data_IF_354258735065
#
_entry.id   IF_354258735065
#
_cell.length_a   1.000
_cell.length_b   1.000
_cell.length_c   1.000
_cell.angle_alpha   90.00
_cell.angle_beta   90.00
_cell.angle_gamma   90.00
#
_symmetry.space_group_name_H-M   'P 1'
#
loop_
_entity.id
_entity.type
_entity.pdbx_description
1 polymer ?
#
# COMPACT_ATOMS: atom_id res chain seq x y z
N UNK A 1 2.31 -19.34 -4.34
CA UNK A 1 3.37 -18.60 -5.03
C UNK A 1 4.27 -18.28 -3.96
N UNK A 2 5.69 -18.45 -4.15
CA UNK A 2 6.23 -17.87 -3.01
C UNK A 2 6.58 -16.17 -3.30
N UNK A 3 6.50 -15.30 -2.27
CA UNK A 3 6.20 -14.13 -2.32
C UNK A 3 7.63 -13.35 -2.73
N UNK A 4 7.68 -12.70 -3.84
CA UNK A 4 8.92 -11.90 -4.45
C UNK A 4 9.68 -11.62 -3.17
N UNK A 5 11.14 -11.23 -3.52
CA UNK A 5 12.13 -10.80 -2.62
C UNK A 5 12.84 -9.49 -3.08
N UNK A 6 12.96 -9.59 -4.10
CA UNK A 6 13.24 -8.39 -5.02
C UNK A 6 12.31 -7.69 -6.22
N UNK A 7 13.44 -6.18 -6.42
CA UNK A 7 11.96 -5.88 -7.22
C UNK A 7 11.83 -6.07 -8.67
N UNK A 8 12.89 -7.00 -9.45
CA UNK A 8 13.31 -7.78 -10.54
C UNK A 8 11.92 -8.76 -10.81
N UNK A 9 11.67 -9.57 -9.40
CA UNK A 9 10.84 -10.48 -9.41
C UNK A 9 9.08 -10.21 -9.76
N UNK A 10 8.97 -8.68 -9.92
CA UNK A 10 7.27 -8.29 -9.86
C UNK A 10 6.93 -8.32 -11.20
N UNK A 11 6.11 -8.52 -11.64
CA UNK A 11 5.34 -7.71 -13.26
C UNK A 11 4.89 -6.58 -13.08
N UNK A 12 4.83 -6.57 -14.45
CA UNK A 12 4.17 -4.97 -15.20
C UNK A 12 2.76 -5.96 -15.11
N UNK A 13 2.62 -6.78 -15.95
CA UNK A 13 1.73 -7.22 -16.49
C UNK A 13 0.74 -7.88 -15.00
N UNK A 14 1.10 -8.36 -14.12
CA UNK A 14 0.58 -8.72 -12.95
C UNK A 14 -0.35 -7.61 -12.47
N UNK A 15 0.61 -6.01 -12.48
CA UNK A 15 -0.20 -5.43 -11.79
C UNK A 15 -1.06 -4.10 -12.82
N UNK A 16 -0.67 -4.82 -14.08
CA UNK A 16 -1.73 -3.98 -14.84
C UNK A 16 -3.61 -4.75 -14.31
N UNK A 17 -3.25 -6.15 -14.61
CA UNK A 17 -4.48 -6.84 -14.51
C UNK A 17 -5.01 -6.42 -12.55
N UNK A 18 -3.87 -6.14 -11.67
CA UNK A 18 -4.46 -5.55 -10.31
C UNK A 18 -5.29 -4.48 -10.65
N UNK A 19 -4.85 -3.59 -11.27
CA UNK A 19 -5.52 -2.44 -11.79
C UNK A 19 -7.15 -2.25 -12.67
N UNK A 20 -6.85 -3.32 -13.47
CA UNK A 20 -7.96 -3.26 -14.29
C UNK A 20 -9.00 -4.41 -13.55
N UNK A 21 -8.74 -4.89 -12.21
CA UNK A 21 -9.83 -5.62 -11.29
C UNK A 21 -9.99 -4.75 -10.55
N UNK A 22 -8.95 -3.74 -10.05
CA UNK A 22 -9.83 -2.71 -9.06
C UNK A 22 -10.38 -1.56 -9.84
N UNK A 23 -10.38 -1.21 -11.16
CA UNK A 23 -11.32 -0.78 -11.83
C UNK A 23 -13.13 -1.77 -11.94
N UNK A 24 -12.97 -2.84 -12.01
CA UNK A 24 -14.34 -3.83 -12.41
C UNK A 24 -14.47 -3.75 -10.59
N UNK A 25 -14.08 -3.95 -9.87
CA UNK A 25 -14.24 -4.05 -8.38
C UNK A 25 -15.32 -2.41 -8.05
N UNK A 26 -14.21 -1.63 -8.25
CA UNK A 26 -15.45 0.13 -8.00
C UNK A 26 -16.97 0.26 -9.12
N UNK A 27 -16.58 -0.12 -10.34
CA UNK A 27 -17.51 -0.52 -11.65
C UNK A 27 -19.17 -1.07 -10.65
N UNK A 28 -18.98 -2.16 -9.58
CA UNK A 28 -19.45 -2.76 -9.29
C UNK A 28 -20.06 -2.86 -8.17
N UNK A 29 -19.50 -2.06 -6.98
CA UNK A 29 -19.72 -1.97 -5.85
C UNK A 29 -20.98 -1.36 -5.35
N UNK A 30 -21.82 -0.25 -6.19
CA UNK A 30 -22.19 0.11 -5.73
C UNK A 30 -22.65 1.50 -4.70
N UNK A 31 -23.31 1.46 -3.93
CA UNK A 31 -22.87 2.25 -2.65
C UNK A 31 -21.95 2.46 -2.05
N UNK A 32 -21.13 1.03 -2.15
CA UNK A 32 -19.98 0.85 -1.34
C UNK A 32 -18.74 1.43 -1.78
N UNK A 33 -18.64 1.65 -2.95
CA UNK A 33 -17.83 2.31 -3.74
C UNK A 33 -17.21 3.83 -2.68
N UNK A 34 -17.77 4.64 -2.13
CA UNK A 34 -18.11 5.94 -1.40
C UNK A 34 -17.37 5.58 0.14
N UNK A 35 -17.23 3.74 0.30
CA UNK A 35 -16.73 3.49 1.41
C UNK A 35 -15.54 2.38 1.67
N UNK A 36 -14.92 2.27 0.33
CA UNK A 36 -13.63 1.44 -0.11
C UNK A 36 -12.44 2.44 -0.47
N UNK A 37 -11.05 2.17 0.15
CA UNK A 37 -10.33 3.24 0.09
C UNK A 37 -9.22 2.32 -0.71
N UNK A 38 -8.32 2.84 -1.55
CA UNK A 38 -7.42 1.60 -2.10
C UNK A 38 -6.03 2.06 -1.05
N UNK A 39 -5.18 1.06 -0.81
CA UNK A 39 -3.95 1.28 -0.06
C UNK A 39 -3.43 -0.31 -0.73
N UNK A 40 -1.93 -0.36 0.26
CA UNK A 40 -1.06 -1.36 0.16
C UNK A 40 -0.68 -1.10 -1.12
N UNK A 41 -0.03 -2.28 -1.96
CA UNK A 41 1.38 -2.10 -2.73
C UNK A 41 1.02 -1.52 -4.62
N UNK A 42 -0.50 -1.55 -4.59
CA UNK A 42 -0.48 -1.15 -5.60
C UNK A 42 -1.32 0.77 -5.57
N UNK A 43 -1.08 1.43 -4.69
CA UNK A 43 -1.07 2.88 -4.10
C UNK A 43 0.18 3.74 -5.26
N UNK A 44 1.61 3.06 -5.04
CA UNK A 44 2.52 3.84 -5.49
C UNK A 44 2.28 4.05 -7.13
N UNK A 45 1.42 3.53 -7.86
CA UNK A 45 0.92 3.57 -8.81
C UNK A 45 0.03 5.03 -9.02
N UNK A 46 -0.44 5.58 -8.22
CA UNK A 46 -1.75 6.54 -7.99
C UNK A 46 -0.71 7.61 -7.28
N UNK A 47 0.40 7.79 -6.27
CA UNK A 47 1.16 8.64 -5.71
C UNK A 47 2.25 9.03 -6.63
N UNK A 48 2.96 8.43 -7.42
CA UNK A 48 3.36 8.71 -8.76
C UNK A 48 3.06 8.53 -9.39
N UNK A 49 2.79 9.34 -10.27
CA UNK A 49 2.38 9.34 -11.59
C UNK A 49 2.85 9.78 -12.96
N UNK A 50 4.42 9.85 -12.55
CA UNK A 50 5.66 9.99 -13.76
C UNK A 50 5.85 8.40 -13.53
N UNK A 51 6.35 8.45 -14.86
CA UNK A 51 6.88 7.14 -15.56
C UNK A 51 8.29 6.86 -16.56
N UNK A 52 8.47 5.75 -16.29
CA UNK A 52 9.77 5.52 -17.07
C UNK A 52 10.16 6.22 -18.66
N UNK A 53 11.04 6.81 -18.94
CA UNK A 53 11.82 6.91 -18.20
C UNK A 53 12.40 8.12 -17.02
N UNK A 54 11.21 8.90 -17.15
CA UNK A 54 11.52 10.12 -16.37
C UNK A 54 11.90 9.60 -14.60
N UNK A 55 11.58 8.60 -14.38
CA UNK A 55 11.54 7.96 -13.00
C UNK A 55 11.62 6.08 -12.86
N UNK A 56 12.59 5.76 -12.01
CA UNK A 56 12.67 4.14 -12.46
C UNK A 56 11.48 3.37 -12.04
N UNK A 57 11.37 2.15 -12.68
CA UNK A 57 10.09 1.55 -13.16
C UNK A 57 9.83 1.39 -11.50
N UNK A 58 8.43 1.12 -10.60
CA UNK A 58 8.12 0.94 -9.29
C UNK A 58 7.85 -0.77 -9.54
N UNK A 59 8.10 -1.75 -8.39
CA UNK A 59 7.79 -2.54 -8.69
C UNK A 59 6.39 -3.73 -8.81
N UNK A 60 5.51 -2.68 -8.28
CA UNK A 60 4.34 -2.90 -8.47
C UNK A 60 3.83 -4.48 -7.62
N UNK A 61 2.69 -4.59 -7.76
CA UNK A 61 2.06 -5.72 -6.54
C UNK A 61 1.01 -7.04 -7.26
N UNK A 62 0.88 -7.70 -7.07
CA UNK A 62 0.06 -8.81 -7.20
C UNK A 62 -1.23 -9.30 -6.38
N UNK A 63 -1.75 -8.17 -5.43
CA UNK A 63 -2.81 -8.19 -4.39
C UNK A 63 -2.82 -6.67 -4.58
N UNK A 64 -4.83 -6.82 -4.25
CA UNK A 64 -5.39 -5.35 -4.09
C UNK A 64 -5.98 -5.50 -2.52
N UNK A 65 -5.13 -4.18 -2.19
CA UNK A 65 -5.81 -3.80 -0.72
C UNK A 65 -6.55 -2.74 -0.41
N UNK A 66 -8.06 -3.01 -0.14
CA UNK A 66 -8.46 -1.81 0.01
C UNK A 66 -9.53 -1.79 1.74
N UNK A 67 -9.38 -0.86 2.27
CA UNK A 67 -9.98 -0.32 3.38
C UNK A 67 -11.11 -0.03 3.19
N UNK A 68 -12.21 -0.59 4.27
CA UNK A 68 -13.86 -0.06 4.46
C UNK A 68 -13.77 0.65 5.79
N UNK A 69 -14.38 2.05 5.32
CA UNK A 69 -15.12 2.66 6.14
C UNK A 69 -16.33 2.16 6.27
N UNK A 70 -16.47 1.59 7.58
CA UNK A 70 -17.94 0.98 8.37
C UNK A 70 -18.75 2.19 8.67
N UNK A 71 -18.04 2.87 9.31
CA UNK A 71 -19.04 4.07 9.57
C UNK A 71 -19.85 4.44 8.84
N UNK A 72 -19.51 4.86 7.36
CA UNK A 72 -20.50 5.57 6.70
C UNK A 72 -21.85 3.96 6.12
N UNK A 73 -21.53 3.20 6.52
CA UNK A 73 -22.36 1.50 6.10
C UNK A 73 -23.67 1.58 7.36
N UNK A 74 -23.59 2.56 8.19
CA UNK A 74 -24.79 2.33 9.29
C UNK A 74 -26.04 2.07 9.02
N UNK A 75 -26.43 2.67 7.87
CA UNK A 75 -27.76 3.13 7.71
C UNK A 75 -28.86 2.72 6.18
N UNK A 76 -28.20 1.89 5.55
CA UNK A 76 -29.24 1.70 4.51
C UNK A 76 -28.95 0.22 4.13
N UNK A 77 -30.15 -0.95 3.59
CA UNK A 77 -30.47 -1.69 3.18
C UNK A 77 -29.74 -1.97 1.52
N UNK A 78 -29.20 -0.50 1.07
CA UNK A 78 -28.10 -0.77 -0.07
C UNK A 78 -27.02 -1.01 -0.28
N UNK A 79 -26.37 -1.59 1.41
CA UNK A 79 -25.12 -1.49 1.69
C UNK A 79 -25.31 -3.54 1.79
N UNK A 80 -26.34 -4.27 2.35
CA UNK A 80 -26.71 -5.52 1.87
C UNK A 80 -26.19 -6.40 0.90
N UNK A 81 -25.71 -5.71 -0.21
CA UNK A 81 -25.07 -6.44 -1.25
C UNK A 81 -24.18 -6.74 -1.69
N UNK A 82 -22.63 -6.53 -1.27
CA UNK A 82 -21.38 -6.86 -1.43
C UNK A 82 -21.29 -7.86 -2.00
N UNK A 83 -21.50 -8.86 -1.19
CA UNK A 83 -21.13 -10.54 -1.74
C UNK A 83 -21.67 -10.71 -2.80
N UNK A 84 -23.01 -10.50 -2.92
CA UNK A 84 -23.80 -10.79 -4.49
C UNK A 84 -22.75 -9.85 -5.41
N UNK A 85 -22.47 -8.56 -5.16
CA UNK A 85 -21.73 -7.83 -5.91
C UNK A 85 -20.50 -8.29 -5.99
N UNK A 86 -19.85 -9.23 -5.61
CA UNK A 86 -18.66 -9.43 -5.71
C UNK A 86 -18.65 -10.95 -6.94
N UNK A 87 -19.41 -11.74 -6.03
CA UNK A 87 -19.91 -12.73 -6.98
C UNK A 87 -20.49 -12.48 -8.73
N UNK A 88 -21.05 -11.62 -8.65
CA UNK A 88 -21.36 -11.01 -10.44
C UNK A 88 -20.47 -10.62 -10.84
N UNK A 89 -19.43 -10.04 -10.28
CA UNK A 89 -18.23 -9.62 -10.81
C UNK A 89 -17.17 -10.31 -11.65
N UNK A 90 -17.30 -12.33 -10.61
CA UNK A 90 -16.61 -13.25 -11.02
C UNK A 90 -15.86 -13.57 -10.21
N UNK A 91 -15.80 -12.87 -8.55
CA UNK A 91 -14.56 -12.62 -7.31
C UNK A 91 -15.63 -14.23 -6.93
N UNK A 92 -14.84 -15.22 -6.32
CA UNK A 92 -15.06 -15.98 -5.21
C UNK A 92 -14.24 -15.76 -4.22
N UNK A 93 -14.47 -17.16 -2.93
CA UNK A 93 -13.59 -16.73 -1.90
C UNK A 93 -12.16 -17.68 -2.17
N UNK A 94 -11.26 -16.58 -1.71
CA UNK A 94 -10.28 -17.63 -1.68
C UNK A 94 -9.82 -18.11 -0.82
N UNK A 95 -8.64 -19.14 -0.56
CA UNK A 95 -8.14 -20.53 0.25
C UNK A 95 -7.16 -19.94 1.18
N UNK A 96 -7.36 -20.22 2.38
CA UNK A 96 -5.58 -20.27 2.59
C UNK A 96 -4.84 -21.62 2.65
N UNK A 97 -3.94 -21.68 3.55
CA UNK A 97 -2.89 -22.88 3.15
C UNK A 97 -3.52 -24.21 3.82
N UNK A 98 -4.41 -24.42 4.33
CA UNK A 98 -5.11 -25.81 4.87
C UNK A 98 -6.25 -26.08 3.63
N UNK A 99 -6.32 -25.10 2.52
CA UNK A 99 -7.32 -25.04 1.57
C UNK A 99 -8.85 -24.79 1.89
N UNK A 100 -8.78 -24.40 3.00
CA UNK A 100 -10.34 -23.41 3.41
C UNK A 100 -10.37 -22.20 3.34
N UNK A 101 -11.66 -22.11 2.44
CA UNK A 101 -12.09 -20.93 2.32
C UNK A 101 -12.30 -19.79 3.19
N UNK A 102 -12.05 -18.46 3.24
CA UNK A 102 -12.10 -17.37 4.24
C UNK A 102 -13.01 -16.33 3.98
N UNK A 103 -13.22 -15.67 4.74
CA UNK A 103 -13.99 -14.66 4.72
C UNK A 103 -13.97 -13.23 4.23
N UNK A 104 -12.67 -12.89 4.37
CA UNK A 104 -12.04 -11.84 4.35
C UNK A 104 -10.98 -11.35 3.02
N UNK A 105 -11.10 -12.36 2.49
CA UNK A 105 -10.04 -12.69 1.15
C UNK A 105 -10.81 -12.94 0.03
N UNK A 106 -10.71 -12.41 -1.13
CA UNK A 106 -11.81 -12.66 -2.72
C UNK A 106 -10.05 -12.74 -3.61
N UNK A 107 -10.57 -13.32 -4.72
CA UNK A 107 -9.69 -13.76 -5.44
C UNK A 107 -10.43 -13.60 -6.76
N UNK A 108 -10.07 -13.50 -8.02
CA UNK A 108 -10.76 -13.69 -9.25
C UNK A 108 -9.33 -13.97 -10.23
N UNK A 109 -9.48 -15.02 -11.34
CA UNK A 109 -8.68 -15.03 -12.65
C UNK A 109 -9.02 -14.34 -13.86
N UNK A 110 -8.09 -13.63 -14.24
CA UNK A 110 -7.91 -12.50 -15.12
C UNK A 110 -8.12 -13.62 -16.69
N UNK A 111 -8.36 -12.68 -17.41
CA UNK A 111 -8.34 -13.40 -18.87
C UNK A 111 -7.27 -14.30 -20.06
N UNK A 112 -6.01 -13.04 -18.90
CA UNK A 112 -4.90 -13.54 -19.23
C UNK A 112 -4.15 -14.39 -17.91
N UNK A 113 -5.05 -15.31 -17.27
CA UNK A 113 -4.02 -16.24 -16.69
C UNK A 113 -3.91 -15.68 -15.38
N UNK A 114 -3.77 -14.28 -14.68
CA UNK A 114 -3.57 -14.39 -13.76
C UNK A 114 -4.64 -14.17 -12.76
N UNK A 115 -4.27 -14.80 -11.47
CA UNK A 115 -5.16 -14.89 -10.18
C UNK A 115 -4.53 -13.70 -9.32
N UNK A 116 -5.68 -13.10 -9.41
CA UNK A 116 -5.53 -12.04 -8.27
C UNK A 116 -6.33 -11.48 -7.42
N UNK A 117 -5.48 -11.34 -6.16
CA UNK A 117 -6.34 -11.29 -4.60
C UNK A 117 -6.60 -10.03 -4.11
N UNK A 118 -7.93 -10.15 -3.55
CA UNK A 118 -8.66 -8.83 -2.89
C UNK A 118 -8.74 -9.11 -1.50
N UNK A 119 -8.25 -7.71 -0.95
CA UNK A 119 -8.28 -7.90 0.59
C UNK A 119 -8.53 -6.89 1.20
N UNK A 120 -10.37 -6.98 1.94
CA UNK A 120 -10.95 -6.38 2.50
C UNK A 120 -10.08 -6.28 4.28
N UNK A 121 -9.72 -4.42 4.23
CA UNK A 121 -9.47 -4.04 5.03
C UNK A 121 -10.47 -3.23 6.67
N UNK A 122 -9.34 -3.35 7.70
CA UNK A 122 -10.61 -2.00 8.35
C UNK A 122 -10.03 -1.88 9.78
N UNK A 123 -10.48 -0.56 10.17
CA UNK A 123 -9.69 -0.50 11.77
C UNK A 123 -10.70 -0.47 12.64
N UNK A 124 -10.52 -1.56 13.68
CA UNK A 124 -11.07 -0.87 14.79
C UNK A 124 -9.84 -1.30 16.24
N UNK A 125 -9.87 -0.07 16.83
CA UNK A 125 -8.55 0.45 17.76
C UNK A 125 -8.77 -0.88 19.11
N UNK A 126 -9.96 -1.27 19.10
CA UNK A 126 -10.82 -2.45 20.11
C UNK A 126 -10.30 -3.84 20.02
N UNK A 127 -10.18 -3.79 18.34
CA UNK A 127 -9.33 -4.73 18.08
C UNK A 127 -8.03 -5.52 17.67
N UNK A 128 -7.24 -6.57 17.97
CA UNK A 128 -5.82 -6.82 17.43
C UNK A 128 -5.82 -6.41 16.10
N UNK A 129 -4.11 -6.69 16.15
CA UNK A 129 -4.09 -6.84 14.37
C UNK A 129 -4.47 -8.55 13.75
N UNK A 130 -4.88 -8.40 13.01
CA UNK A 130 -5.36 -9.24 12.13
C UNK A 130 -6.91 -10.73 12.80
N UNK A 131 -6.93 -9.64 13.54
CA UNK A 131 -8.87 -10.05 13.81
C UNK A 131 -9.79 -9.79 12.99
N UNK A 132 -10.48 -10.56 12.59
CA UNK A 132 -11.34 -10.37 11.44
C UNK A 132 -12.66 -9.86 12.11
N UNK A 133 -13.21 -8.67 11.35
CA UNK A 133 -14.52 -8.25 11.31
C UNK A 133 -15.56 -8.19 10.83
N UNK A 134 -16.38 -8.58 10.92
CA UNK A 134 -17.71 -8.44 9.93
C UNK A 134 -18.46 -7.84 9.36
N UNK A 135 -18.16 -7.29 8.08
CA UNK A 135 -19.14 -6.37 7.15
C UNK A 135 -20.60 -6.42 7.81
N UNK A 136 -21.31 -5.29 7.75
CA UNK A 136 -22.89 -5.05 8.05
C UNK A 136 -23.47 -5.26 6.55
N UNK A 137 -23.28 -6.33 5.92
CA UNK A 137 -24.15 -6.96 4.48
C UNK A 137 -24.84 -8.16 4.34
N UNK A 138 -25.60 -8.92 3.83
CA UNK A 138 -26.13 -10.13 3.63
C UNK A 138 -25.10 -11.06 3.32
N UNK A 139 -24.74 -12.42 3.92
CA UNK A 139 -23.47 -12.80 3.69
C UNK A 139 -22.31 -12.73 4.93
N UNK A 140 -21.35 -13.85 4.79
CA UNK A 140 -20.14 -13.74 5.69
C UNK A 140 -19.45 -13.14 5.15
N UNK A 141 -19.34 -11.68 4.74
CA UNK A 141 -18.00 -11.21 4.14
C UNK A 141 -17.67 -10.70 5.93
N UNK A 142 -16.39 -10.30 5.42
CA UNK A 142 -15.53 -9.86 6.82
C UNK A 142 -14.14 -9.35 6.06
N UNK A 143 -13.86 -7.99 7.10
CA UNK A 143 -12.92 -7.58 6.48
C UNK A 143 -10.64 -8.26 7.91
N UNK A 144 -9.88 -7.64 7.84
CA UNK A 144 -8.68 -7.83 8.43
C UNK A 144 -8.74 -6.60 9.10
N UNK A 145 -8.65 -6.74 10.71
CA UNK A 145 -8.21 -5.44 11.36
C UNK A 145 -6.79 -4.71 11.55
N UNK A 146 -6.57 -4.23 10.56
CA UNK A 146 -5.10 -3.82 10.40
C UNK A 146 -5.37 -2.31 11.00
N UNK A 147 -4.44 -2.26 12.20
CA UNK A 147 -4.14 -1.47 13.02
C UNK A 147 -4.15 0.44 12.32
N UNK A 148 -4.45 1.59 12.36
CA UNK A 148 -4.08 2.03 11.82
C UNK A 148 -4.56 2.88 10.70
N UNK A 149 -5.20 1.55 9.84
CA UNK A 149 -5.79 1.77 8.50
C UNK A 149 -6.76 2.77 8.12
N UNK A 150 -7.43 2.95 9.29
CA UNK A 150 -8.54 4.34 9.15
C UNK A 150 -7.63 5.75 8.66
N UNK A 151 -6.65 5.54 8.83
CA UNK A 151 -5.77 6.76 8.38
C UNK A 151 -5.74 7.40 7.11
N UNK A 152 -6.16 6.86 6.40
CA UNK A 152 -6.62 6.72 4.65
C UNK A 152 -8.13 7.62 4.47
N UNK A 153 -8.90 7.84 5.69
CA UNK A 153 -10.41 8.17 5.34
C UNK A 153 -10.07 9.64 5.19
N UNK A 154 -9.10 10.35 6.42
CA UNK A 154 -8.46 11.62 6.56
C UNK A 154 -7.38 11.90 5.36
N UNK A 155 -6.39 11.16 5.13
CA UNK A 155 -5.19 11.27 3.93
C UNK A 155 -5.69 10.46 2.98
N UNK A 156 -6.08 10.69 1.74
CA UNK A 156 -6.39 10.06 0.56
C UNK A 156 -6.69 11.44 -0.71
N UNK A 157 -6.37 10.59 -1.22
CA UNK A 157 -6.24 11.62 -3.42
C UNK A 157 -7.11 10.57 -3.69
N UNK A 158 -7.71 11.40 -4.90
CA UNK A 158 -8.64 10.41 -5.98
C UNK A 158 -7.61 10.34 -7.43
N UNK A 159 -8.26 9.76 -8.36
CA UNK A 159 -7.59 9.38 -9.32
C UNK A 159 -8.59 8.93 -10.25
N UNK A 160 -8.85 9.45 -11.83
CA UNK A 160 -9.52 8.98 -12.52
C UNK A 160 -9.15 7.62 -13.16
N UNK A 161 -9.66 6.44 -12.99
CA UNK A 161 -9.03 5.04 -13.92
C UNK A 161 -9.08 4.71 -15.02
N UNK A 162 -9.48 4.43 -16.39
CA UNK A 162 -9.96 4.10 -16.85
C UNK A 162 -9.44 2.39 -17.60
N UNK A 163 -10.38 1.71 -17.42
CA UNK A 163 -9.76 -0.21 -17.80
C UNK A 163 -10.71 -0.92 -18.54
N UNK A 164 -10.28 -1.74 -19.21
CA UNK A 164 -11.64 -2.90 -19.82
C UNK A 164 -11.84 -3.67 -18.57
N UNK A 165 -13.00 -3.91 -18.08
CA UNK A 165 -13.29 -4.73 -17.12
C UNK A 165 -13.32 -6.41 -17.24
N UNK A 166 -13.81 -7.10 -16.49
CA UNK A 166 -13.82 -8.51 -16.38
C UNK A 166 -14.82 -9.36 -17.22
N UNK A 167 -14.61 -10.49 -17.55
CA UNK A 167 -15.87 -11.09 -18.79
C UNK A 167 -16.24 -10.54 -19.36
N UNK A 168 -15.38 -9.32 -20.25
CA UNK A 168 -15.98 -8.65 -21.72
C UNK A 168 -17.31 -7.89 -21.64
N UNK A 169 -17.28 -7.59 -20.16
CA UNK A 169 -18.09 -6.59 -20.02
C UNK A 169 -17.88 -4.80 -20.49
N UNK A 170 -17.11 -4.87 -21.56
CA UNK A 170 -16.65 -3.44 -22.02
C UNK A 170 -15.58 -2.48 -21.02
N UNK A 171 -15.68 -1.28 -21.25
CA UNK A 171 -14.90 -0.37 -20.36
C UNK A 171 -15.31 0.51 -19.62
N UNK A 172 -14.97 0.61 -18.50
CA UNK A 172 -15.33 1.78 -17.47
C UNK A 172 -14.26 2.69 -17.12
N UNK A 173 -14.84 3.97 -16.61
CA UNK A 173 -13.56 4.41 -15.56
C UNK A 173 -14.02 5.14 -14.32
N UNK A 174 -13.63 4.95 -13.39
CA UNK A 174 -13.77 4.96 -11.86
C UNK A 174 -13.10 6.11 -11.44
N UNK A 175 -13.60 6.62 -10.22
CA UNK A 175 -12.94 7.46 -9.01
C UNK A 175 -12.82 6.87 -8.45
N UNK A 176 -10.88 6.92 -8.07
CA UNK A 176 -10.75 5.47 -7.11
C UNK A 176 -9.96 6.23 -6.16
N UNK A 177 -10.83 6.59 -4.88
CA UNK A 177 -9.57 7.12 -3.70
C UNK A 177 -8.75 6.26 -3.13
N UNK A 178 -7.69 6.73 -2.79
CA UNK A 178 -6.14 6.04 -2.44
C UNK A 178 -5.60 6.10 -1.14
N UNK A 179 -4.73 6.28 -0.93
CA UNK A 179 -3.76 6.62 0.23
C UNK A 179 -2.81 7.16 -0.09
N UNK A 180 -2.76 8.54 0.24
CA UNK A 180 -2.06 9.84 -0.04
C UNK A 180 -0.42 9.23 0.82
N UNK A 181 0.46 10.31 0.17
CA UNK A 181 1.91 9.93 0.33
C UNK A 181 1.66 10.22 2.00
N UNK A 182 0.64 10.60 3.07
CA UNK A 182 0.76 10.83 4.37
C UNK A 182 0.27 9.22 5.04
N UNK A 183 -1.12 8.86 4.41
CA UNK A 183 -1.56 7.77 4.86
C UNK A 183 -0.26 6.38 4.17
N UNK A 184 0.09 6.53 3.19
CA UNK A 184 0.27 5.57 2.41
C UNK A 184 1.81 5.31 3.39
N UNK A 185 3.12 6.39 3.35
CA UNK A 185 3.99 5.87 4.29
C UNK A 185 3.52 5.75 5.89
N UNK A 186 2.78 6.30 6.14
CA UNK A 186 2.81 6.03 7.65
C UNK A 186 1.98 3.80 8.04
N UNK A 187 1.43 3.62 6.77
CA UNK A 187 0.70 2.35 6.99
C UNK A 187 2.06 1.37 6.69
N UNK A 188 2.93 2.00 5.66
CA UNK A 188 4.14 1.28 5.36
C UNK A 188 5.31 0.83 6.50
N UNK A 189 5.27 2.12 6.94
CA UNK A 189 6.25 2.12 8.19
C UNK A 189 5.58 1.74 9.50
N UNK A 190 4.79 1.30 9.97
CA UNK A 190 3.95 0.38 10.51
C UNK A 190 4.09 -1.19 10.27
N UNK A 191 4.08 -1.38 9.16
CA UNK A 191 4.15 -2.73 8.23
C UNK A 191 5.85 -3.34 8.05
N UNK A 192 6.50 -2.68 7.75
CA UNK A 192 7.63 -2.53 8.29
C UNK A 192 8.30 -2.91 9.77
N UNK A 193 7.99 -2.13 10.35
CA UNK A 193 8.08 -2.21 11.94
C UNK A 193 7.32 -3.66 12.37
N UNK A 194 7.05 -4.40 11.67
CA UNK A 194 6.19 -5.46 12.11
C UNK A 194 6.80 -6.47 11.96
N UNK A 195 7.40 -6.59 10.28
CA UNK A 195 7.73 -7.85 9.01
C UNK A 195 8.54 -7.42 8.57
N UNK A 196 9.58 -6.45 8.71
CA UNK A 196 10.65 -6.32 7.90
C UNK A 196 11.14 -6.87 6.18
N UNK A 197 9.63 -6.94 5.68
CA UNK A 197 9.65 -7.10 4.29
C UNK A 197 10.12 -6.01 3.28
N UNK A 198 11.26 -6.43 2.72
CA UNK A 198 11.99 -5.09 2.30
C UNK A 198 11.11 -4.58 1.37
N UNK A 199 10.22 -4.91 0.30
CA UNK A 199 9.73 -4.19 -0.52
C UNK A 199 8.92 -2.82 0.57
N UNK A 200 8.10 -3.27 1.81
CA UNK A 200 7.65 -1.91 2.34
C UNK A 200 8.94 -0.91 2.67
N UNK A 201 9.99 -1.11 3.10
CA UNK A 201 11.28 -0.31 2.71
C UNK A 201 11.01 0.55 1.69
N UNK A 202 11.30 -0.07 0.36
CA UNK A 202 11.46 0.63 -0.93
C UNK A 202 10.11 0.90 -1.77
N UNK A 203 9.01 0.71 -1.13
CA UNK A 203 7.61 1.33 -1.41
C UNK A 203 7.46 2.46 -0.68
N UNK A 204 8.39 2.69 0.26
CA UNK A 204 7.61 4.31 1.06
C UNK A 204 8.79 5.00 0.48
N UNK A 205 10.05 4.82 0.43
CA UNK A 205 10.85 5.50 -0.13
C UNK A 205 10.71 5.68 -1.61
N UNK A 206 10.28 4.92 -2.19
CA UNK A 206 10.22 5.21 -3.80
C UNK A 206 9.08 6.09 -4.05
N UNK A 207 8.16 6.33 -2.98
CA UNK A 207 7.04 7.17 -3.05
C UNK A 207 7.51 9.03 -2.71
N UNK A 208 8.07 8.85 -1.40
CA UNK A 208 9.14 10.21 -1.08
C UNK A 208 9.87 10.54 -2.12
N UNK A 209 10.65 9.76 -3.05
CA UNK A 209 11.40 10.31 -4.00
C UNK A 209 10.63 10.83 -5.02
N UNK A 210 9.87 9.96 -5.47
CA UNK A 210 9.26 10.41 -6.88
C UNK A 210 7.79 10.42 -6.65
N UNK A 211 6.97 11.11 -5.53
CA UNK A 211 6.05 11.56 -5.83
C UNK A 211 5.61 12.56 -5.97
N UNK A 212 4.49 13.37 -6.54
CA UNK A 212 4.09 14.35 -6.66
C UNK A 212 4.81 15.79 -6.04
N UNK A 213 6.30 16.52 -6.69
CA UNK A 213 6.70 17.69 -5.68
C UNK A 213 7.98 17.08 -5.50
N UNK A 214 7.90 15.39 -5.27
CA UNK A 214 9.32 14.84 -4.92
C UNK A 214 9.40 15.08 -3.40
N UNK A 215 10.44 14.72 -3.12
CA UNK A 215 10.27 15.22 -1.23
C UNK A 215 10.15 16.17 -0.37
N UNK A 216 10.35 17.23 -1.54
CA UNK A 216 9.87 18.56 -0.95
C UNK A 216 8.27 18.76 -1.08
N UNK A 217 7.57 17.70 -1.85
CA UNK A 217 5.86 17.56 -1.93
C UNK A 217 4.94 16.89 -0.30
N UNK A 218 6.12 15.95 -0.53
CA UNK A 218 6.11 14.74 0.76
C UNK A 218 5.86 15.83 1.97
N UNK A 219 7.02 16.48 1.74
CA UNK A 219 7.24 17.30 3.52
C UNK A 219 6.30 18.01 4.01
N UNK A 220 5.54 18.74 2.56
CA UNK A 220 4.58 19.77 2.62
C UNK A 220 3.48 18.78 3.10
N UNK A 221 2.86 18.06 2.62
CA UNK A 221 2.10 17.30 2.55
C UNK A 221 1.94 17.20 4.42
N UNK A 222 2.77 16.11 4.44
CA UNK A 222 3.17 15.92 6.12
C UNK A 222 3.02 17.16 7.55
N UNK A 223 3.34 18.28 6.72
CA UNK A 223 3.62 19.22 7.59
C UNK A 223 1.90 20.08 7.98
N UNK A 224 1.20 19.90 6.61
CA UNK A 224 0.12 19.90 6.88
C UNK A 224 -0.93 19.06 7.60
N UNK A 225 -0.70 17.69 6.93
CA UNK A 225 -1.06 16.97 8.20
C UNK A 225 -1.11 16.78 9.35
N UNK A 226 -0.01 17.08 10.18
CA UNK A 226 0.44 17.52 11.52
C UNK A 226 -0.10 18.50 12.36
N UNK A 227 -0.94 18.88 11.51
CA UNK A 227 -1.95 20.45 12.16
C UNK A 227 -3.18 19.64 12.36
N UNK A 228 -3.77 18.38 11.51
CA UNK A 228 -5.02 17.82 11.93
C UNK A 228 -5.15 16.61 12.92
N UNK A 229 -6.35 16.15 13.23
CA UNK A 229 -6.59 15.35 13.98
C UNK A 229 -5.83 14.38 14.35
N UNK A 230 -4.82 13.64 13.14
CA UNK A 230 -4.80 12.73 12.61
C UNK A 230 -3.21 12.48 13.11
N UNK A 231 -2.68 13.89 13.78
CA UNK A 231 -1.46 14.17 14.04
C UNK A 231 -0.28 12.85 15.17
N UNK A 232 -1.11 12.50 16.53
CA UNK A 232 -0.55 11.13 17.33
C UNK A 232 -0.35 9.85 16.29
N UNK A 233 -1.26 9.47 15.24
CA UNK A 233 -0.87 8.23 14.60
C UNK A 233 0.61 8.81 13.54
N UNK A 234 0.63 9.99 12.98
CA UNK A 234 1.83 10.21 12.11
C UNK A 234 2.51 10.56 13.06
N UNK A 235 3.19 11.07 14.14
CA UNK A 235 4.18 11.20 15.29
C UNK A 235 4.84 9.88 15.43
N UNK A 236 3.95 9.03 15.22
CA UNK A 236 4.16 7.73 15.54
C UNK A 236 4.66 7.00 14.85
N UNK A 237 4.40 6.95 13.40
CA UNK A 237 4.94 6.81 12.45
C UNK A 237 6.20 7.46 12.06
N UNK A 238 6.71 8.73 12.57
CA UNK A 238 7.43 9.53 11.86
C UNK A 238 8.55 8.96 13.07
N UNK A 239 8.40 8.75 14.34
CA UNK A 239 9.25 8.04 15.69
C UNK A 239 9.80 6.66 14.79
N UNK A 240 9.05 5.86 14.12
CA UNK A 240 9.00 4.10 13.56
C UNK A 240 10.50 4.57 12.24
N UNK A 241 9.75 5.52 11.50
CA UNK A 241 10.66 6.08 10.66
C UNK A 241 11.92 6.69 10.99
N UNK A 242 12.74 7.69 11.85
CA UNK A 242 13.60 7.65 12.75
C UNK A 242 14.32 6.20 13.35
N UNK A 243 13.71 5.50 14.11
CA UNK A 243 14.37 4.34 14.44
C UNK A 243 14.54 3.74 13.63
N UNK A 244 13.96 2.85 12.31
CA UNK A 244 14.24 2.07 11.39
C UNK A 244 15.11 2.23 10.26
N UNK A 245 15.07 3.54 10.00
CA UNK A 245 16.05 4.36 9.16
C UNK A 245 17.53 5.56 9.63
N UNK A 246 17.70 6.14 10.74
CA UNK A 246 18.36 6.62 10.85
C UNK A 246 19.01 6.20 12.33
N UNK A 247 20.37 6.70 12.65
CA UNK A 247 21.23 6.07 13.49
C UNK A 247 21.51 7.43 14.33
N UNK A 248 22.13 7.62 15.81
CA UNK A 248 22.42 8.08 16.54
C UNK A 248 23.80 8.61 16.28
N UNK A 249 24.79 7.86 15.41
CA UNK A 249 26.13 7.93 14.99
C UNK A 249 25.83 7.72 13.41
N UNK A 250 25.84 9.84 13.26
CA UNK A 250 25.72 10.18 11.74
C UNK A 250 26.38 9.32 10.62
N UNK A 251 27.65 8.88 10.84
CA UNK A 251 28.08 8.41 9.70
C UNK A 251 27.80 6.30 9.74
N UNK A 252 27.03 6.05 10.45
CA UNK A 252 26.64 5.00 10.66
C UNK A 252 25.17 4.18 10.15
N UNK A 253 24.17 5.40 9.81
CA UNK A 253 23.19 6.17 9.83
C UNK A 253 22.52 4.96 8.41
N UNK A 254 23.42 4.86 7.17
CA UNK A 254 23.24 4.31 6.16
C UNK A 254 23.19 2.59 6.52
N UNK A 255 23.87 2.07 7.56
CA UNK A 255 23.31 0.48 7.96
C UNK A 255 22.16 0.40 8.32
N UNK A 256 21.48 1.01 8.74
CA UNK A 256 20.49 0.90 9.37
C UNK A 256 19.21 -0.08 8.11
N UNK A 257 18.41 -0.92 9.19
CA UNK A 257 18.02 -1.56 8.63
C UNK A 257 16.97 -1.35 6.96
N UNK A 258 16.42 -0.28 7.68
CA UNK A 258 15.40 -0.13 6.43
C UNK A 258 16.09 0.67 5.55
N UNK A 259 17.86 1.35 5.64
CA UNK A 259 18.15 1.28 3.95
C UNK A 259 18.72 0.61 3.44
N UNK A 260 19.34 -0.61 4.78
CA UNK A 260 19.73 -2.19 3.75
C UNK A 260 18.36 -2.64 3.08
N UNK A 261 17.96 -2.83 3.41
CA UNK A 261 16.58 -3.45 2.86
C UNK A 261 15.91 -2.52 1.35
N UNK A 262 15.96 -1.51 1.55
CA UNK A 262 15.76 -0.74 0.28
C UNK A 262 16.40 -1.29 -0.64
N UNK A 263 18.05 -1.15 -0.10
CA UNK A 263 19.40 -1.37 -1.74
C UNK A 263 19.32 -3.21 -1.75
N UNK A 264 18.74 -3.75 -0.76
CA UNK A 264 18.90 -5.30 -1.15
C UNK A 264 17.67 -6.06 -1.89
N UNK A 265 16.72 -4.89 -1.71
CA UNK A 265 15.52 -5.09 -2.65
C UNK A 265 15.37 -4.46 -4.29
N UNK A 266 16.25 -3.25 -4.21
CA UNK A 266 16.56 -2.57 -5.85
C UNK A 266 17.58 -3.35 -6.67
N UNK A 267 18.34 -4.02 -5.98
CA UNK A 267 19.57 -4.12 -6.54
C UNK A 267 19.79 -5.90 -6.64
N UNK A 268 19.67 -6.48 -7.23
CA UNK A 268 20.12 -7.89 -7.34
C UNK A 268 21.53 -8.42 -7.27
N UNK A 269 22.04 -9.09 -7.04
CA UNK A 269 23.13 -9.97 -7.17
C UNK A 269 23.80 -10.47 -5.50
N UNK A 270 25.06 -10.97 -6.01
CA UNK A 270 25.57 -11.56 -4.73
C UNK A 270 26.16 -11.04 -4.28
N UNK A 271 26.66 -11.32 -2.30
CA UNK A 271 26.74 -10.71 -1.58
C UNK A 271 28.15 -9.92 -1.23
N UNK A 272 29.24 -11.28 -2.03
CA UNK A 272 30.76 -11.29 -2.19
C UNK A 272 31.04 -10.47 -3.52
N UNK A 273 30.08 -10.38 -4.62
CA UNK A 273 30.73 -9.48 -5.57
C UNK A 273 30.62 -8.16 -5.06
N UNK A 274 31.67 -7.54 -5.29
CA UNK A 274 32.37 -6.04 -4.91
C UNK A 274 31.18 -4.73 -6.05
N UNK A 275 31.10 -5.27 -6.93
CA UNK A 275 30.61 -3.81 -7.91
C UNK A 275 29.04 -3.87 -6.75
N UNK A 276 28.61 -5.21 -6.85
CA UNK A 276 26.98 -5.05 -5.94
C UNK A 276 26.89 -4.65 -4.47
N UNK A 277 28.45 -4.77 -3.92
CA UNK A 277 28.47 -4.41 -2.92
C UNK A 277 28.20 -2.83 -2.49
N UNK A 278 29.46 -2.27 -3.43
CA UNK A 278 29.48 -1.09 -3.74
C UNK A 278 27.95 0.04 -4.11
N UNK A 279 27.49 -0.87 -4.98
CA UNK A 279 26.14 0.32 -5.29
C UNK A 279 24.97 -0.41 -4.03
N UNK A 280 25.01 -1.27 -3.35
CA UNK A 280 24.12 -1.41 -2.34
C UNK A 280 24.57 -0.17 -1.09
N UNK A 281 25.73 -0.19 -0.89
CA UNK A 281 26.20 0.91 -0.13
C UNK A 281 25.65 1.93 -0.59
N UNK A 282 26.68 2.85 -1.55
CA UNK A 282 25.79 3.81 -2.30
C UNK A 282 24.15 4.07 -2.18
N UNK A 283 23.67 3.16 -2.55
CA UNK A 283 22.08 3.32 -2.54
C UNK A 283 21.56 3.07 -1.06
N UNK A 284 22.10 2.51 -0.30
CA UNK A 284 21.74 3.12 1.35
C UNK A 284 21.82 4.50 1.58
N UNK A 285 23.23 4.93 1.61
CA UNK A 285 23.71 6.33 1.86
C UNK A 285 22.68 7.17 1.32
N UNK A 286 22.08 7.21 0.00
CA UNK A 286 21.12 7.98 -0.90
C UNK A 286 19.96 7.98 0.14
N UNK A 287 19.79 6.60 0.47
CA UNK A 287 18.25 6.25 0.78
C UNK A 287 18.11 7.34 2.73
N UNK A 288 19.59 6.96 3.54
CA UNK A 288 19.42 8.08 4.47
C UNK A 288 19.65 9.23 4.45
N UNK A 289 20.07 9.46 3.36
CA UNK A 289 20.46 11.33 2.89
C UNK A 289 19.10 11.89 3.00
N UNK A 290 18.14 10.99 2.07
CA UNK A 290 16.61 11.17 1.83
C UNK A 290 15.40 11.40 3.42
N UNK A 291 16.02 10.48 4.03
CA UNK A 291 15.20 10.27 5.59
C UNK A 291 15.99 11.58 6.37
N UNK A 292 16.83 11.90 6.39
CA UNK A 292 17.66 12.37 7.31
C UNK A 292 16.79 14.23 6.91
N UNK A 293 17.16 14.57 5.54
CA UNK A 293 15.86 15.44 5.18
C UNK A 293 14.69 15.84 5.78
N UNK A 294 13.83 14.84 4.89
CA UNK A 294 12.66 14.27 5.41
C UNK A 294 12.05 14.62 7.17
N UNK A 295 12.52 13.59 7.55
CA UNK A 295 12.68 14.04 9.03
C UNK A 295 13.27 15.11 9.67
N UNK A 296 14.21 15.88 9.15
CA UNK A 296 14.83 17.15 9.89
C UNK A 296 14.14 18.50 9.15
N UNK A 297 12.95 18.48 8.08
CA UNK A 297 12.15 19.14 7.89
C UNK A 297 10.68 19.22 8.99
N UNK A 298 10.37 17.94 9.16
CA UNK A 298 9.44 17.58 9.74
C UNK A 298 9.79 18.13 11.43
N UNK A 299 10.85 18.42 11.65
CA UNK A 299 11.37 18.96 13.13
C UNK A 299 11.38 17.73 14.02
N UNK A 300 11.70 16.57 13.49
CA UNK A 300 12.00 15.43 14.33
C UNK A 300 13.41 15.20 14.52
N UNK A 301 13.66 15.38 15.95
CA UNK A 301 15.03 15.42 16.43
C UNK A 301 15.78 14.21 16.38
N UNK A 302 16.80 14.24 15.98
CA UNK A 302 18.06 12.87 16.17
C UNK A 302 18.69 13.02 17.19
N UNK A 303 17.86 11.95 18.24
CA UNK A 303 18.95 12.35 19.65
C UNK A 303 20.08 11.13 19.42
#
# INVERSE_FOLDING_TARGET
MTKPQILTEYSADVTRDCERVLVTLFSGLGPWRDSVFLVGGLAPRYIVTKRPPDVPPHAGTGDIDVVVDLSILADTEAYRTLEQNLKKMGFERARNDKGNKVNWRWQTMTEHGILVILEFLADDPKLRGGALQELPTEGNVSAVNIPHASLVFGHHDRMEVTADLLGEKGRSTESIPYADIVAFTCLKVFTFDHRRERKDAHDLVYCLEHGEGGLAGAIAKFQEALKGNDREVIERALTLLLTRFCDPAPDEGYLREGNVAVAQFEIEGAADDTEIREARILRQRAVNDIMLEFLSALGIPFK
#
